data_IF_184905565515
#
_entry.id   IF_184905565515
#
_cell.length_a   1.000
_cell.length_b   1.000
_cell.length_c   1.000
_cell.angle_alpha   90.00
_cell.angle_beta   90.00
_cell.angle_gamma   90.00
#
_symmetry.space_group_name_H-M   'P 1'
#
loop_
_entity.id
_entity.type
_entity.pdbx_description
1 polymer ?
#
# COMPACT_ATOMS: atom_id res chain seq x y z
N UNK A 1 -2.28 26.10 -0.45
CA UNK A 1 -0.97 25.13 0.61
C UNK A 1 -1.33 23.84 0.64
N UNK A 2 -0.60 22.62 0.55
CA UNK A 2 -0.30 21.42 0.61
C UNK A 2 -0.35 20.73 1.62
N UNK A 3 -1.18 19.58 1.51
CA UNK A 3 -1.09 18.51 2.51
C UNK A 3 0.05 17.41 2.61
N UNK A 4 0.68 17.06 3.48
CA UNK A 4 1.71 15.65 3.46
C UNK A 4 0.69 14.29 3.14
N UNK A 5 0.61 13.81 2.23
CA UNK A 5 0.49 12.16 2.39
C UNK A 5 0.92 11.44 3.33
N UNK A 6 2.76 11.59 3.46
CA UNK A 6 3.12 10.67 3.55
C UNK A 6 4.54 11.28 3.94
N UNK A 7 5.41 10.81 4.88
CA UNK A 7 7.09 11.67 5.01
C UNK A 7 7.37 11.04 6.05
N UNK A 8 8.39 10.23 6.03
CA UNK A 8 9.34 9.33 6.96
C UNK A 8 10.41 9.85 7.32
N UNK A 9 10.95 10.46 8.49
CA UNK A 9 11.92 11.10 8.64
C UNK A 9 13.32 9.90 8.78
N UNK A 10 14.68 10.50 8.65
CA UNK A 10 16.03 9.34 8.61
C UNK A 10 17.13 10.22 9.07
N UNK A 11 17.62 10.16 9.89
CA UNK A 11 18.92 10.71 10.39
C UNK A 11 18.63 10.20 12.09
N UNK A 12 19.87 11.42 11.82
CA UNK A 12 20.19 11.78 13.59
C UNK A 12 20.13 12.87 14.10
N UNK A 13 20.97 13.41 15.34
CA UNK A 13 21.19 14.39 15.70
C UNK A 13 22.70 15.00 15.21
N UNK A 14 23.68 14.50 14.12
CA UNK A 14 24.56 15.31 13.33
C UNK A 14 24.04 15.63 12.19
N UNK A 15 25.67 15.94 11.57
CA UNK A 15 25.18 15.82 10.03
C UNK A 15 24.49 14.52 9.20
N UNK A 16 24.07 14.66 8.65
CA UNK A 16 23.33 13.65 7.43
C UNK A 16 23.49 14.06 6.18
N UNK A 17 23.14 13.31 5.15
CA UNK A 17 23.09 13.52 3.74
C UNK A 17 22.56 12.26 2.62
N UNK A 18 21.37 12.48 2.31
CA UNK A 18 21.42 11.83 1.17
C UNK A 18 21.75 11.91 0.36
N UNK A 19 22.42 11.47 -0.94
CA UNK A 19 23.52 11.69 -2.03
C UNK A 19 22.60 10.94 -3.13
N UNK A 20 22.11 9.96 -3.61
CA UNK A 20 21.44 9.47 -4.11
C UNK A 20 20.19 8.59 -4.00
N UNK A 21 19.32 8.44 -5.08
CA UNK A 21 18.39 7.67 -5.15
C UNK A 21 18.10 6.67 -6.17
N UNK A 22 17.21 5.58 -6.07
CA UNK A 22 17.22 4.33 -7.25
C UNK A 22 15.86 3.93 -6.71
N UNK A 23 15.47 3.05 -7.85
CA UNK A 23 14.40 2.25 -8.19
C UNK A 23 14.49 1.17 -8.64
N UNK A 24 13.99 -0.40 -7.90
CA UNK A 24 14.43 -1.28 -8.24
C UNK A 24 12.98 -1.89 -9.23
N UNK A 25 13.22 -3.39 -10.11
CA UNK A 25 11.75 -3.98 -10.67
C UNK A 25 10.80 -3.97 -9.84
N UNK A 26 10.81 -4.28 -8.51
CA UNK A 26 9.61 -4.09 -7.28
C UNK A 26 9.38 -2.82 -7.29
N UNK A 27 9.35 -1.98 -7.80
CA UNK A 27 9.40 -0.78 -7.17
C UNK A 27 9.47 0.09 -5.43
N UNK A 28 10.67 -0.89 -4.81
CA UNK A 28 11.17 -0.59 -3.92
C UNK A 28 11.82 0.98 -3.85
N UNK A 29 11.88 2.27 -3.12
CA UNK A 29 12.76 3.08 -3.72
C UNK A 29 13.88 2.91 -2.25
N UNK A 30 15.19 3.22 -3.12
CA UNK A 30 16.39 2.91 -1.94
C UNK A 30 16.72 4.79 -2.12
N UNK A 31 17.38 4.84 -1.14
CA UNK A 31 18.28 6.13 -0.69
C UNK A 31 19.82 5.90 -0.17
N UNK A 32 20.91 6.40 -0.76
CA UNK A 32 21.96 6.29 -0.30
C UNK A 32 22.54 7.57 0.38
N UNK A 33 23.30 7.32 1.40
CA UNK A 33 24.00 8.80 1.56
C UNK A 33 24.59 8.23 2.59
N UNK A 34 25.19 9.46 3.17
CA UNK A 34 25.96 9.32 4.66
C UNK A 34 25.39 9.84 5.96
N UNK A 35 26.32 9.85 6.93
CA UNK A 35 25.58 10.07 8.21
C UNK A 35 26.76 10.19 9.46
N UNK A 36 26.51 10.94 10.08
CA UNK A 36 27.75 11.42 11.27
C UNK A 36 27.16 10.66 12.91
N UNK A 37 28.26 10.07 13.45
CA UNK A 37 27.54 9.16 14.82
C UNK A 37 26.42 8.11 15.02
N UNK A 38 25.07 8.79 14.81
CA UNK A 38 24.09 7.77 14.74
C UNK A 38 23.42 8.55 13.88
N UNK A 39 22.34 7.32 13.30
CA UNK A 39 21.31 7.86 12.55
C UNK A 39 19.99 6.73 12.31
N UNK A 40 19.18 7.05 12.05
CA UNK A 40 18.18 6.19 12.46
C UNK A 40 17.28 6.01 11.45
N UNK A 41 16.66 4.90 10.95
CA UNK A 41 15.91 4.51 9.73
C UNK A 41 14.68 3.68 10.26
N UNK A 42 13.49 4.19 10.21
CA UNK A 42 12.64 3.66 10.92
C UNK A 42 13.69 3.21 12.29
N UNK A 43 12.69 1.77 12.50
CA UNK A 43 13.28 1.46 13.75
C UNK A 43 14.95 0.80 13.92
N UNK A 44 15.27 0.88 12.80
CA UNK A 44 16.85 0.69 12.70
C UNK A 44 17.59 1.64 13.57
N UNK A 45 18.59 1.42 13.83
CA UNK A 45 19.67 2.84 14.38
C UNK A 45 21.18 2.53 13.95
N UNK A 46 21.45 2.99 13.02
CA UNK A 46 23.20 2.57 12.85
C UNK A 46 23.98 3.32 13.98
N UNK A 47 24.91 3.00 14.19
CA UNK A 47 26.40 3.70 15.28
C UNK A 47 27.54 4.04 13.97
N UNK A 48 27.93 4.82 14.08
CA UNK A 48 29.49 5.17 13.84
C UNK A 48 30.45 5.01 14.73
N UNK A 49 31.46 3.63 14.51
CA UNK A 49 32.52 3.37 15.51
C UNK A 49 33.60 4.50 15.21
N UNK A 50 33.92 5.43 15.19
CA UNK A 50 34.88 6.60 14.85
C UNK A 50 34.42 8.07 14.92
N UNK A 51 34.84 8.47 16.24
CA UNK A 51 34.13 9.68 16.53
C UNK A 51 33.80 11.08 16.24
N UNK A 52 34.17 11.05 14.42
CA UNK A 52 33.75 11.77 14.02
C UNK A 52 33.77 11.23 12.52
N UNK A 53 33.68 10.16 12.32
CA UNK A 53 33.94 9.56 11.07
C UNK A 53 32.46 9.56 10.19
N UNK A 54 32.83 9.84 9.07
CA UNK A 54 31.18 9.62 7.96
C UNK A 54 31.05 8.19 8.05
N UNK A 55 29.90 7.75 8.12
CA UNK A 55 29.44 6.37 7.63
C UNK A 55 28.32 6.15 6.05
N UNK A 56 28.64 5.53 5.54
CA UNK A 56 27.71 5.33 4.44
C UNK A 56 26.77 4.39 4.96
N UNK A 57 25.34 4.92 4.17
CA UNK A 57 24.05 4.17 4.49
C UNK A 57 23.50 3.93 2.78
N UNK A 58 23.12 2.34 2.72
CA UNK A 58 21.95 2.45 1.79
C UNK A 58 20.39 2.01 2.81
N UNK A 59 19.44 2.68 2.63
CA UNK A 59 18.03 2.22 3.33
C UNK A 59 17.30 2.28 1.81
N UNK A 60 16.17 1.33 1.98
CA UNK A 60 15.17 1.13 1.20
C UNK A 60 14.20 2.08 1.78
N UNK A 61 13.60 3.22 1.16
CA UNK A 61 12.53 3.61 1.81
C UNK A 61 11.25 2.96 1.74
N UNK A 62 11.07 2.80 2.59
CA UNK A 62 9.42 2.48 2.82
C UNK A 62 8.50 2.86 2.15
N UNK A 63 8.20 3.26 1.21
CA UNK A 63 6.87 3.07 0.48
C UNK A 63 6.02 2.06 0.68
N UNK A 64 5.49 2.68 1.03
CA UNK A 64 4.23 1.48 2.29
C UNK A 64 4.71 -0.30 1.03
N UNK A 65 5.60 -0.73 2.01
CA UNK A 65 5.83 -2.43 1.89
C UNK A 65 5.17 -2.84 2.53
N UNK A 66 3.03 -3.89 2.48
CA UNK A 66 2.49 -4.36 3.64
C UNK A 66 2.71 -5.43 3.85
N UNK A 67 4.23 -5.90 4.91
CA UNK A 67 3.93 -7.86 4.78
C UNK A 67 2.79 -8.25 5.59
N UNK A 68 1.89 -8.92 5.18
CA UNK A 68 0.55 -9.32 5.89
C UNK A 68 -0.29 -8.60 7.10
N UNK A 69 -1.08 -7.92 6.86
CA UNK A 69 -1.54 -7.64 7.90
C UNK A 69 -2.03 -6.40 8.85
N UNK A 70 -1.77 -5.18 7.37
CA UNK A 70 -1.92 -3.74 7.48
C UNK A 70 -3.04 -3.44 7.31
N UNK A 71 -4.09 -2.19 8.46
CA UNK A 71 -4.86 -1.68 7.98
C UNK A 71 -4.71 -0.24 7.40
N UNK A 72 -4.62 -0.01 6.21
CA UNK A 72 -4.81 1.50 5.55
C UNK A 72 -6.29 2.13 6.16
N UNK A 73 -6.43 3.00 7.13
CA UNK A 73 -6.73 3.62 7.02
C UNK A 73 -6.31 5.41 6.13
N UNK A 74 -7.27 5.69 5.18
CA UNK A 74 -7.27 6.65 4.57
C UNK A 74 -8.48 7.86 4.74
N UNK A 75 -7.99 9.66 4.84
CA UNK A 75 -9.06 10.64 5.24
C UNK A 75 -9.94 10.36 3.77
N UNK A 76 -10.09 9.66 2.66
CA UNK A 76 -10.77 10.21 1.75
C UNK A 76 -12.38 9.60 1.47
N UNK A 77 -12.70 8.35 2.41
CA UNK A 77 -13.37 7.83 2.55
C UNK A 77 -13.60 7.11 3.69
N UNK A 78 -12.77 7.34 4.90
CA UNK A 78 -12.65 6.60 6.42
C UNK A 78 -13.05 5.36 6.42
N UNK A 79 -12.35 4.63 5.64
CA UNK A 79 -12.60 3.11 5.71
C UNK A 79 -11.23 2.49 5.56
N UNK A 80 -10.70 1.89 6.96
CA UNK A 80 -9.52 0.74 7.16
C UNK A 80 -9.66 -0.37 6.34
N UNK A 81 -8.75 -0.35 5.55
CA UNK A 81 -8.42 -1.80 4.66
C UNK A 81 -7.43 -2.39 5.14
N UNK A 82 -7.79 -4.02 5.57
CA UNK A 82 -6.40 -4.94 5.83
C UNK A 82 -6.05 -5.71 4.52
N UNK A 83 -5.22 -5.99 4.32
CA UNK A 83 -4.87 -6.74 2.84
C UNK A 83 -3.90 -7.97 3.29
N UNK A 84 -3.95 -9.39 2.71
CA UNK A 84 -2.96 -10.56 3.58
C UNK A 84 -1.90 -10.66 2.50
N UNK A 85 -1.58 -9.72 1.23
CA UNK A 85 -1.13 -10.39 0.24
C UNK A 85 0.56 -9.91 -0.04
N UNK A 86 0.79 -8.69 0.43
CA UNK A 86 2.33 -8.20 -0.05
C UNK A 86 1.96 -6.99 -0.13
N UNK A 87 2.89 -6.60 -1.34
CA UNK A 87 2.53 -4.70 -1.58
C UNK A 87 1.66 -4.81 -2.41
N UNK A 88 0.27 -4.31 -1.70
CA UNK A 88 -0.74 -3.67 -2.52
C UNK A 88 -0.56 -2.00 -2.15
N UNK A 89 -0.80 -1.63 -3.73
CA UNK A 89 -0.97 -0.52 -3.48
C UNK A 89 -2.51 0.38 -3.97
N UNK A 90 -2.79 1.80 -3.39
CA UNK A 90 -3.95 1.80 -3.98
C UNK A 90 -3.58 2.33 -5.96
N UNK A 91 -4.21 1.81 -7.06
CA UNK A 91 -4.46 2.29 -8.24
C UNK A 91 -4.91 3.80 -8.37
N UNK A 92 -4.78 4.13 -9.67
CA UNK A 92 -5.62 5.08 -10.34
C UNK A 92 -6.95 4.59 -10.14
N UNK A 93 -8.11 5.51 -10.26
CA UNK A 93 -9.86 5.37 -9.64
C UNK A 93 -9.90 5.36 -11.14
N UNK A 94 -9.24 5.94 -12.26
CA UNK A 94 -9.49 6.06 -13.56
C UNK A 94 -9.60 4.58 -14.33
N UNK A 95 -10.43 3.96 -14.85
CA UNK A 95 -10.71 2.56 -15.82
C UNK A 95 -11.51 1.74 -15.06
N UNK A 96 -12.64 2.31 -14.45
CA UNK A 96 -13.75 1.11 -13.49
C UNK A 96 -14.65 0.31 -14.60
N UNK A 97 -14.63 -0.75 -14.60
CA UNK A 97 -15.45 -1.26 -15.56
C UNK A 97 -16.72 -0.86 -15.08
N UNK A 98 -17.98 -0.84 -16.52
CA UNK A 98 -19.15 -0.45 -15.57
C UNK A 98 -19.87 -1.06 -14.62
N UNK A 99 -20.03 -0.09 -13.63
CA UNK A 99 -20.95 -1.10 -12.85
C UNK A 99 -22.52 -1.50 -12.78
N UNK A 100 -22.49 -2.70 -12.11
CA UNK A 100 -23.82 -3.50 -12.53
C UNK A 100 -25.19 -2.87 -12.20
N UNK A 101 -25.17 -1.57 -11.30
CA UNK A 101 -26.49 -0.88 -11.44
C UNK A 101 -25.79 0.91 -11.06
N UNK A 102 -26.06 1.37 -12.28
CA UNK A 102 -25.39 3.09 -12.19
C UNK A 102 -26.55 3.67 -11.71
N UNK A 103 -27.41 3.57 -11.20
CA UNK A 103 -28.60 4.12 -10.14
C UNK A 103 -28.01 4.10 -8.36
N UNK A 104 -27.42 3.15 -7.73
CA UNK A 104 -26.89 2.70 -6.65
C UNK A 104 -25.45 3.86 -6.63
N UNK A 105 -25.80 4.36 -5.46
CA UNK A 105 -24.37 4.69 -4.69
C UNK A 105 -23.32 4.11 -4.51
N UNK A 106 -22.01 4.01 -4.48
CA UNK A 106 -21.01 3.23 -4.18
C UNK A 106 -19.73 4.25 -3.91
N UNK A 107 -19.23 3.58 -2.94
CA UNK A 107 -17.26 3.95 -2.82
C UNK A 107 -16.64 3.32 -3.85
N UNK A 108 -15.64 3.45 -4.25
CA UNK A 108 -14.83 3.05 -5.67
C UNK A 108 -13.43 3.00 -4.90
N UNK A 109 -12.96 1.73 -4.95
CA UNK A 109 -11.52 1.45 -4.87
C UNK A 109 -10.75 0.56 -5.91
N UNK A 110 -9.85 0.93 -5.90
CA UNK A 110 -9.00 0.25 -7.29
C UNK A 110 -7.69 -0.03 -6.52
N UNK A 111 -6.92 -1.19 -6.86
CA UNK A 111 -6.11 -1.79 -5.90
C UNK A 111 -5.03 -2.41 -7.22
N UNK A 112 -3.84 -2.44 -6.82
CA UNK A 112 -2.98 -2.72 -7.86
C UNK A 112 -2.20 -4.02 -6.89
N UNK A 113 -2.60 -5.23 -7.23
CA UNK A 113 -2.35 -6.09 -6.45
C UNK A 113 -1.09 -6.81 -6.79
N UNK A 114 0.31 -7.59 -6.52
CA UNK A 114 1.43 -8.46 -6.93
C UNK A 114 0.74 -9.34 -6.91
N UNK A 115 0.33 -10.25 -8.55
CA UNK A 115 -0.12 -11.20 -8.66
C UNK A 115 0.86 -12.88 -8.98
N UNK A 116 2.06 -12.17 -7.93
CA UNK A 116 3.31 -13.26 -7.90
C UNK A 116 2.84 -14.30 -7.03
N UNK A 117 1.77 -12.99 -6.16
CA UNK A 117 1.10 -13.77 -4.90
C UNK A 117 -0.17 -14.17 -5.31
N UNK A 118 -0.50 -15.77 -5.08
CA UNK A 118 -1.58 -16.68 -6.00
C UNK A 118 -3.18 -16.27 -5.50
N UNK A 119 -2.31 -15.59 -4.17
CA UNK A 119 -4.31 -15.49 -2.84
C UNK A 119 -4.12 -14.41 -2.54
N UNK A 120 -5.21 -13.39 -2.55
CA UNK A 120 -4.84 -12.42 -1.38
C UNK A 120 -6.68 -11.89 -1.06
N UNK A 121 -6.61 -12.06 0.25
CA UNK A 121 -7.44 -11.32 1.10
C UNK A 121 -7.78 -9.88 1.48
N UNK A 122 -8.62 -9.03 0.77
CA UNK A 122 -8.76 -7.92 1.51
C UNK A 122 -9.82 -7.55 2.31
N UNK A 123 -9.46 -6.88 3.85
CA UNK A 123 -10.97 -6.84 4.66
C UNK A 123 -11.27 -5.36 4.83
N UNK A 124 -12.24 -5.21 4.47
CA UNK A 124 -12.42 -3.27 4.46
C UNK A 124 -13.80 -3.04 5.70
N UNK A 125 -13.05 -2.73 6.99
CA UNK A 125 -14.32 -2.30 7.93
C UNK A 125 -15.40 -1.20 7.18
N UNK A 126 -16.24 -1.54 7.47
CA UNK A 126 -17.63 -0.64 6.68
C UNK A 126 -18.93 -1.26 7.12
N UNK A 127 -20.07 -0.54 7.72
CA UNK A 127 -21.24 -0.79 8.05
C UNK A 127 -21.81 -1.16 6.51
N UNK A 128 -21.25 -1.20 5.51
CA UNK A 128 -22.04 -1.45 4.35
C UNK A 128 -22.48 -2.95 3.88
N UNK A 129 -23.16 -3.37 3.51
CA UNK A 129 -23.77 -4.98 3.47
C UNK A 129 -23.51 -5.30 1.91
N UNK A 130 -22.70 -4.10 1.07
CA UNK A 130 -22.88 -4.58 -0.58
C UNK A 130 -21.31 -4.48 -0.67
N UNK A 131 -20.36 -5.83 -1.62
CA UNK A 131 -19.52 -5.49 -1.77
C UNK A 131 -19.60 -6.25 -3.51
N UNK A 132 -18.54 -5.82 -3.95
CA UNK A 132 -17.89 -6.48 -5.58
C UNK A 132 -16.56 -6.26 -5.98
N UNK A 133 -16.14 -7.27 -6.62
CA UNK A 133 -14.49 -6.92 -7.11
C UNK A 133 -14.69 -6.80 -8.40
N UNK A 134 -13.82 -6.89 -9.33
CA UNK A 134 -13.66 -6.73 -10.68
C UNK A 134 -12.70 -7.97 -10.81
N UNK A 135 -13.15 -9.37 -11.81
CA UNK A 135 -11.96 -10.04 -12.19
C UNK A 135 -12.68 -11.14 -13.17
N UNK A 136 -11.55 -11.73 -13.86
CA UNK A 136 -11.85 -12.70 -15.09
C UNK A 136 -12.99 -11.88 -15.98
N UNK A 137 -13.37 -10.31 -16.57
CA UNK A 137 -14.01 -9.67 -16.83
C UNK A 137 -15.52 -9.96 -16.47
N UNK A 138 -15.45 -9.80 -14.86
CA UNK A 138 -16.47 -9.92 -14.04
C UNK A 138 -16.97 -9.56 -13.00
N UNK A 139 -17.91 -8.93 -12.39
CA UNK A 139 -18.35 -8.39 -10.98
C UNK A 139 -18.66 -10.01 -10.31
N UNK A 140 -17.68 -9.75 -9.12
CA UNK A 140 -17.49 -10.95 -8.30
C UNK A 140 -18.49 -10.27 -7.04
N UNK A 141 -19.43 -10.64 -6.75
CA UNK A 141 -20.51 -10.23 -5.29
C UNK A 141 -19.74 -10.68 -4.19
N UNK A 142 -19.64 -9.43 -3.05
CA UNK A 142 -19.49 -10.17 -1.77
C UNK A 142 -20.39 -9.66 -0.78
N UNK A 143 -20.85 -10.70 -0.12
CA UNK A 143 -22.19 -9.99 1.48
C UNK A 143 -20.83 -9.57 2.57
N UNK A 144 -21.43 -8.24 2.76
CA UNK A 144 -20.74 -7.77 4.32
C UNK A 144 -21.76 -8.55 5.64
N UNK A 145 -21.13 -8.29 6.52
CA UNK A 145 -21.29 -8.85 8.09
C UNK A 145 -22.20 -7.75 8.60
N UNK A 146 -22.30 -6.14 8.11
CA UNK A 146 -22.09 -5.29 8.84
C UNK A 146 -21.45 -4.24 9.94
N UNK A 147 -19.87 -5.22 9.77
CA UNK A 147 -19.09 -4.44 10.21
C UNK A 147 -18.04 -4.46 9.70
N UNK A 148 -17.52 -5.20 8.32
CA UNK A 148 -17.06 -5.61 7.58
C UNK A 148 -17.22 -6.10 6.51
N UNK A 149 -16.39 -6.26 5.55
CA UNK A 149 -16.67 -6.76 3.93
C UNK A 149 -15.18 -7.62 3.48
N UNK A 150 -15.27 -8.74 3.42
CA UNK A 150 -13.74 -9.73 2.90
C UNK A 150 -13.83 -10.40 1.34
N UNK A 151 -12.97 -9.78 1.08
CA UNK A 151 -12.60 -9.63 -0.13
C UNK A 151 -11.95 -11.00 -0.40
N UNK A 152 -12.13 -12.27 -1.21
CA UNK A 152 -11.11 -13.19 -1.57
C UNK A 152 -10.78 -13.28 -2.55
N UNK A 153 -9.33 -13.21 -3.21
CA UNK A 153 -9.26 -12.96 -4.73
C UNK A 153 -7.82 -13.76 -5.31
N UNK A 154 -7.92 -14.74 -6.00
CA UNK A 154 -7.31 -15.76 -6.80
C UNK A 154 -6.85 -15.35 -8.36
N UNK A 155 -5.50 -15.39 -7.91
CA UNK A 155 -4.81 -14.98 -9.88
C UNK A 155 -4.66 -16.45 -10.41
N UNK A 156 -4.34 -16.43 -11.09
CA UNK A 156 -4.28 -17.49 -12.63
C UNK A 156 -3.12 -16.91 -13.12
N UNK A 157 -1.77 -17.64 -13.23
CA UNK A 157 -0.39 -17.24 -13.99
C UNK A 157 0.25 -16.22 -13.61
N UNK A 158 1.35 -15.70 -13.75
CA UNK A 158 2.70 -15.04 -14.08
C UNK A 158 2.62 -13.86 -14.28
N UNK A 159 2.01 -12.45 -13.72
CA UNK A 159 2.54 -11.36 -14.66
C UNK A 159 3.26 -10.19 -13.28
N UNK A 160 3.42 -8.99 -13.46
CA UNK A 160 4.21 -8.17 -12.78
C UNK A 160 3.17 -7.27 -11.63
N UNK A 161 1.82 -7.39 -12.11
CA UNK A 161 1.12 -6.76 -11.56
C UNK A 161 -0.32 -6.62 -11.80
N UNK A 162 -1.82 -6.20 -11.39
CA UNK A 162 -2.91 -6.24 -11.90
C UNK A 162 -3.84 -5.39 -11.31
N UNK A 163 -4.79 -4.73 -11.78
CA UNK A 163 -5.63 -3.86 -11.22
C UNK A 163 -7.18 -4.29 -10.79
N UNK A 164 -7.25 -4.40 -9.35
CA UNK A 164 -8.21 -4.57 -9.12
C UNK A 164 -9.24 -3.45 -8.60
N UNK A 165 -10.34 -3.37 -9.55
CA UNK A 165 -11.86 -2.51 -8.97
C UNK A 165 -12.61 -3.46 -7.83
N UNK A 166 -12.72 -2.55 -6.62
CA UNK A 166 -13.73 -3.07 -5.83
C UNK A 166 -14.48 -1.95 -5.29
N UNK A 167 -16.23 -2.40 -5.21
CA UNK A 167 -16.82 -1.13 -4.72
C UNK A 167 -17.54 -1.76 -3.96
N UNK A 168 -18.04 -0.78 -2.85
CA UNK A 168 -18.75 -0.90 -1.56
C UNK A 168 -19.86 -0.19 -1.16
N UNK A 169 -21.28 -0.59 -0.83
CA UNK A 169 -22.60 0.27 -1.05
C UNK A 169 -23.66 -0.51 0.19
N UNK A 170 -24.31 0.20 -0.15
CA UNK A 170 -25.57 -0.63 0.68
C UNK A 170 -26.93 -0.95 -0.92
N UNK A 171 -27.68 -1.76 -0.52
CA UNK A 171 -28.69 -1.50 -1.41
C UNK A 171 -29.82 -0.49 -1.47
#
# INVERSE_FOLDING_TARGET
>A
SGNWLWANNAGGTSDDRGTSTAVDASRNSYVTGYFYDSATFGSTTLTSNGGYDTNIFVTKVHIPYYPAGVSIVEETYDIPVTVSGGDADRGTLDSFPPVPDPSATYKKFNFILDNSIPDWTITMETSDTYGAYYQNNRWNVVTGNGTEIVFNINFNGSKVAVDVPIILGNE
#
